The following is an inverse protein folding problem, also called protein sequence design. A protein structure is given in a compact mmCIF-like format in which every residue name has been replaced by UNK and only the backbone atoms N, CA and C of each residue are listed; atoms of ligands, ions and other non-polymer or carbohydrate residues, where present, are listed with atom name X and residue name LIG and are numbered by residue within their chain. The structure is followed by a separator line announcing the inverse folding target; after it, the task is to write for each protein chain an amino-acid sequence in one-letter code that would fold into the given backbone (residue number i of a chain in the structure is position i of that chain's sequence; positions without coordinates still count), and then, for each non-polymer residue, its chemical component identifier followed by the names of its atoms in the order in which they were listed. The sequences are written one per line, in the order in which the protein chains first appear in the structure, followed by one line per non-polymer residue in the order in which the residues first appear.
data_IF_805332433177
#
_entry.id   IF_805332433177
#
_cell.length_a   1.000
_cell.length_b   1.000
_cell.length_c   1.000
_cell.angle_alpha   90.00
_cell.angle_beta   90.00
_cell.angle_gamma   90.00
#
_symmetry.space_group_name_H-M   'P 1'
#
loop_
_entity.id
_entity.type
_entity.pdbx_description
1 polymer ?
#
# COMPACT_ATOMS: atom_id res chain seq x y z
N UNK A 1 -11.64 -2.17 -29.32
CA UNK A 1 -10.35 -1.34 -28.13
C UNK A 1 -9.80 -2.36 -27.56
N UNK A 2 -8.23 -2.80 -27.72
CA UNK A 2 -7.72 -3.41 -27.03
C UNK A 2 -7.92 -2.57 -25.71
N UNK A 3 -7.80 -4.58 -24.46
CA UNK A 3 -7.44 -3.98 -23.02
C UNK A 3 -5.82 -4.00 -23.21
N UNK A 4 -4.91 -2.64 -22.31
CA UNK A 4 -3.63 -2.59 -22.30
C UNK A 4 -3.48 -2.34 -21.20
N UNK A 5 -2.73 -3.33 -20.18
CA UNK A 5 -2.14 -3.10 -18.85
C UNK A 5 -1.31 -1.50 -18.89
N UNK A 6 -1.64 -0.87 -17.30
CA UNK A 6 -1.21 0.30 -17.86
C UNK A 6 0.10 0.44 -16.32
N UNK A 7 -0.56 -0.22 -15.51
CA UNK A 7 0.29 -0.49 -14.18
C UNK A 7 -0.31 -1.84 -13.59
N UNK A 8 0.46 -2.12 -12.63
CA UNK A 8 0.77 -3.74 -11.47
C UNK A 8 0.60 -3.49 -10.27
N UNK A 9 0.29 -3.62 -8.96
CA UNK A 9 0.25 -3.93 -7.56
C UNK A 9 0.42 -5.07 -7.23
N UNK A 10 0.70 -5.70 -6.24
CA UNK A 10 0.46 -6.99 -5.75
C UNK A 10 0.06 -6.62 -3.79
N UNK A 11 -0.73 -7.25 -3.20
CA UNK A 11 -1.39 -7.25 -2.37
C UNK A 11 -0.87 -8.93 -1.59
N UNK A 12 -0.15 -8.46 -1.26
CA UNK A 12 0.26 -9.91 -0.10
C UNK A 12 -0.51 -9.80 1.58
N UNK A 13 -1.37 -10.59 1.94
CA UNK A 13 -1.78 -11.21 3.09
C UNK A 13 -0.91 -11.76 4.27
N UNK A 14 -0.59 -11.22 5.52
CA UNK A 14 0.25 -12.03 6.12
C UNK A 14 -0.56 -13.59 6.37
N UNK A 15 0.18 -14.75 6.72
CA UNK A 15 -0.35 -15.86 6.79
C UNK A 15 1.06 -16.77 7.41
N UNK A 16 0.81 -18.39 7.52
CA UNK A 16 1.76 -19.10 7.75
C UNK A 16 3.11 -19.13 7.25
N UNK A 17 3.16 -18.40 5.80
CA UNK A 17 4.38 -17.93 4.85
C UNK A 17 4.92 -17.31 5.28
N UNK A 18 4.24 -16.70 5.57
CA UNK A 18 4.82 -14.73 6.43
C UNK A 18 4.47 -14.02 5.05
N UNK A 19 5.49 -12.78 5.01
CA UNK A 19 5.27 -11.95 3.91
C UNK A 19 7.04 -11.95 3.51
N UNK A 20 6.91 -11.73 1.79
CA UNK A 20 8.31 -11.24 1.25
C UNK A 20 9.40 -10.68 1.70
N UNK A 21 9.13 -9.63 2.42
CA UNK A 21 9.69 -8.95 3.61
C UNK A 21 10.29 -9.50 4.65
N UNK A 22 9.84 -10.81 5.24
CA UNK A 22 10.33 -11.27 5.95
C UNK A 22 11.66 -11.88 5.85
N UNK A 23 11.92 -11.64 4.97
CA UNK A 23 13.63 -12.63 3.98
C UNK A 23 14.40 -11.46 5.20
N UNK A 24 14.19 -10.25 5.01
CA UNK A 24 15.00 -9.03 5.43
C UNK A 24 14.62 -8.61 6.81
N UNK A 25 13.23 -8.45 7.19
CA UNK A 25 13.32 -7.81 8.08
C UNK A 25 11.94 -8.46 9.01
N UNK A 26 12.25 -9.94 8.97
CA UNK A 26 11.60 -10.73 9.77
C UNK A 26 11.41 -10.39 11.45
N UNK A 27 12.55 -9.66 12.10
CA UNK A 27 12.79 -9.45 13.50
C UNK A 27 11.70 -8.22 13.51
N UNK A 28 11.66 -6.99 12.83
CA UNK A 28 10.66 -5.73 13.03
C UNK A 28 9.75 -6.51 12.58
N UNK A 29 9.13 -6.98 11.63
CA UNK A 29 7.53 -7.42 11.52
C UNK A 29 6.78 -8.12 12.46
N UNK A 30 7.66 -9.06 12.98
CA UNK A 30 7.22 -10.17 14.14
C UNK A 30 6.96 -9.21 15.21
N UNK A 31 7.40 -7.74 15.39
CA UNK A 31 6.71 -7.29 16.72
C UNK A 31 5.39 -7.02 16.37
N UNK A 32 5.17 -6.41 15.05
CA UNK A 32 3.63 -6.57 14.63
C UNK A 32 2.69 -7.28 15.30
N UNK A 33 3.17 -8.71 14.68
CA UNK A 33 2.22 -10.16 14.50
C UNK A 33 2.38 -10.68 16.18
N UNK A 34 3.09 -10.53 16.94
CA UNK A 34 3.17 -10.49 18.68
C UNK A 34 2.11 -9.49 19.22
N UNK A 35 2.00 -8.54 18.86
CA UNK A 35 1.29 -7.37 19.15
C UNK A 35 -0.64 -8.06 18.66
N UNK A 36 -0.43 -8.79 17.64
CA UNK A 36 -1.72 -9.39 17.37
C UNK A 36 -2.37 -8.83 16.01
N UNK A 37 -1.09 -7.96 15.51
CA UNK A 37 -1.97 -6.99 14.39
C UNK A 37 -2.07 -7.89 13.05
N UNK A 38 -2.70 -7.51 12.18
CA UNK A 38 -3.26 -7.85 11.23
C UNK A 38 -2.22 -7.47 9.53
N UNK A 39 -1.18 -7.84 9.28
CA UNK A 39 -0.01 -7.89 8.48
C UNK A 39 -0.58 -7.83 7.00
N UNK A 40 -0.55 -7.02 6.06
CA UNK A 40 -0.24 -6.95 4.78
C UNK A 40 0.98 -6.40 4.14
N UNK A 41 1.53 -6.64 2.86
CA UNK A 41 2.47 -6.02 2.31
C UNK A 41 2.14 -5.55 0.90
N UNK A 42 2.75 -4.51 0.24
CA UNK A 42 2.36 -3.96 -1.20
C UNK A 42 4.07 -4.81 -1.50
N UNK A 43 3.60 -5.35 -2.99
CA UNK A 43 5.17 -5.42 -3.72
C UNK A 43 5.28 -5.55 -5.10
N UNK A 44 5.75 -5.50 -5.97
CA UNK A 44 5.69 -5.63 -7.65
C UNK A 44 4.88 -4.22 -8.49
N UNK A 45 4.83 -3.35 -7.44
CA UNK A 45 4.28 -2.14 -8.16
C UNK A 45 5.34 -1.55 -9.20
N UNK A 46 4.54 -1.83 -10.15
CA UNK A 46 5.24 -0.62 -11.65
C UNK A 46 3.74 -0.21 -12.31
N UNK A 47 4.32 1.08 -13.16
CA UNK A 47 3.83 1.80 -13.96
C UNK A 47 4.20 1.73 -14.82
N UNK A 48 3.20 2.08 -16.33
CA UNK A 48 3.77 2.37 -17.67
C UNK A 48 4.58 3.75 -17.14
N UNK A 49 5.96 4.49 -17.29
CA UNK A 49 5.86 5.90 -17.21
C UNK A 49 5.47 6.83 -18.06
N UNK A 50 4.85 6.16 -19.56
CA UNK A 50 3.63 6.77 -20.22
C UNK A 50 2.93 7.45 -20.11
N UNK A 51 1.97 6.33 -19.37
CA UNK A 51 0.96 6.49 -18.78
C UNK A 51 0.96 6.80 -16.87
N UNK A 52 1.81 6.95 -16.34
CA UNK A 52 2.41 7.30 -15.18
C UNK A 52 1.89 8.58 -14.26
N UNK A 53 0.69 8.30 -13.48
CA UNK A 53 0.21 9.83 -13.47
C UNK A 53 -0.23 9.46 -11.62
N UNK A 54 -0.56 10.37 -10.91
CA UNK A 54 -1.11 10.31 -9.70
C UNK A 54 -2.42 9.60 -9.03
N UNK A 55 -3.40 9.84 -10.32
CA UNK A 55 -4.40 8.81 -10.12
C UNK A 55 -3.78 7.59 -10.19
N UNK A 56 -3.16 7.05 -11.63
CA UNK A 56 -3.25 5.12 -11.56
C UNK A 56 -2.58 4.96 -10.20
N UNK A 57 -1.56 5.71 -9.21
CA UNK A 57 -1.27 5.35 -8.55
C UNK A 57 -2.26 5.39 -7.47
N UNK A 58 -2.51 6.58 -6.95
CA UNK A 58 -3.77 6.55 -5.87
C UNK A 58 -5.14 5.61 -6.30
N UNK A 59 -5.08 4.96 -7.47
CA UNK A 59 -6.15 4.06 -7.84
C UNK A 59 -5.73 2.50 -7.03
N UNK A 60 -4.49 2.12 -7.75
CA UNK A 60 -3.90 0.95 -7.40
C UNK A 60 -3.39 1.11 -5.87
N UNK A 61 -3.00 2.08 -5.20
CA UNK A 61 -3.02 2.05 -3.49
C UNK A 61 -4.67 1.73 -2.73
N UNK A 62 -5.24 2.86 -3.51
CA UNK A 62 -7.08 2.65 -2.77
C UNK A 62 -7.01 0.98 -3.02
N UNK A 63 -7.42 0.74 -4.13
CA UNK A 63 -7.70 -0.71 -4.47
C UNK A 63 -7.06 -1.64 -3.10
N UNK A 64 -6.00 -1.99 -3.01
CA UNK A 64 -4.77 -2.65 -2.08
C UNK A 64 -5.79 -1.71 -0.84
N UNK A 65 -5.74 -0.74 -0.41
CA UNK A 65 -6.34 -0.64 0.54
C UNK A 65 -7.57 -1.10 0.87
N UNK A 66 -8.64 -1.31 0.31
CA UNK A 66 -10.06 -1.79 0.21
C UNK A 66 -9.87 -3.25 0.65
N UNK A 67 -9.54 -3.64 -0.19
CA UNK A 67 -9.23 -5.03 -0.28
C UNK A 67 -8.29 -5.78 0.82
N UNK A 68 -7.40 -5.03 1.79
CA UNK A 68 -5.98 -5.33 2.34
C UNK A 68 -7.00 -4.81 3.79
N UNK A 69 -7.34 -3.93 3.89
CA UNK A 69 -7.83 -3.03 5.51
C UNK A 69 -9.40 -3.84 5.50
N UNK A 70 -10.29 -2.95 4.42
CA UNK A 70 -11.84 -3.14 4.48
C UNK A 70 -12.88 -4.39 4.33
N UNK A 71 -11.92 -5.54 3.59
CA UNK A 71 -12.62 -6.86 3.49
C UNK A 71 -11.80 -7.71 4.52
N UNK A 72 -10.35 -8.04 4.62
CA UNK A 72 -9.16 -8.87 5.17
C UNK A 72 -9.12 -8.23 6.39
N UNK A 73 -9.06 -6.68 7.11
CA UNK A 73 -9.13 -6.46 8.16
C UNK A 73 -7.72 -6.49 8.87
N UNK A 74 -6.81 -6.33 7.34
CA UNK A 74 -5.42 -6.22 7.82
C UNK A 74 -5.51 -4.64 8.59
N UNK A 75 -4.47 -4.24 9.55
CA UNK A 75 -4.37 -3.15 10.38
C UNK A 75 -3.01 -2.55 9.82
N UNK A 76 -1.98 -3.28 9.31
CA UNK A 76 -0.84 -2.73 9.42
C UNK A 76 -0.12 -3.28 7.94
N UNK A 77 0.23 -2.02 7.16
CA UNK A 77 0.82 -2.37 5.51
C UNK A 77 2.49 -1.88 5.91
N UNK A 78 2.92 -3.19 5.18
CA UNK A 78 4.45 -2.78 5.08
C UNK A 78 4.78 -2.89 3.34
N UNK A 79 5.86 -2.05 3.28
CA UNK A 79 6.41 -2.18 1.83
C UNK A 79 8.44 -2.44 1.91
N UNK A 80 8.74 -2.62 1.06
CA UNK A 80 10.42 -3.13 1.15
C UNK A 80 10.51 -1.99 -0.06
N UNK A 81 11.17 -1.03 0.05
CA UNK A 81 11.84 0.17 -0.97
C UNK A 81 12.99 0.03 -1.27
N UNK A 82 13.32 0.73 -2.39
CA UNK A 82 15.08 1.04 -2.31
C UNK A 82 14.72 2.79 -1.69
N UNK A 83 16.15 3.35 -0.40
CA UNK A 83 16.23 3.71 -0.18
C UNK A 83 15.61 5.43 -1.07
N UNK A 84 16.18 5.22 -1.74
CA UNK A 84 15.52 6.59 -2.88
C UNK A 84 14.60 6.80 -3.36
N UNK A 85 13.30 5.68 -2.93
CA UNK A 85 12.34 6.57 -3.09
C UNK A 85 11.69 6.52 -1.54
N UNK A 86 12.27 6.17 -0.87
CA UNK A 86 11.59 6.28 0.75
C UNK A 86 11.05 7.39 1.13
N UNK A 87 11.70 8.57 0.48
CA UNK A 87 10.76 10.04 0.52
C UNK A 87 9.72 9.85 -0.03
N UNK A 88 9.51 9.46 -1.41
CA UNK A 88 8.16 9.45 -2.11
C UNK A 88 7.13 8.91 -1.25
N UNK A 89 7.51 7.69 -0.71
CA UNK A 89 6.48 6.75 0.10
C UNK A 89 6.07 8.15 1.38
N UNK A 90 6.88 7.72 2.03
CA UNK A 90 6.29 8.92 3.35
C UNK A 90 5.77 10.25 2.87
N UNK A 91 6.48 11.15 2.04
CA UNK A 91 5.57 12.38 1.46
C UNK A 91 4.06 12.02 1.02
N UNK A 92 3.69 10.72 0.39
CA UNK A 92 2.78 10.58 -0.43
C UNK A 92 1.64 9.87 -0.15
N UNK A 93 2.14 9.03 1.07
CA UNK A 93 1.42 8.10 1.91
C UNK A 93 0.96 8.05 3.09
N UNK A 94 1.80 9.29 4.04
CA UNK A 94 2.02 9.23 5.37
C UNK A 94 3.06 7.64 6.02
N UNK A 95 4.10 7.28 4.99
CA UNK A 95 5.10 6.00 5.34
C UNK A 95 6.31 6.05 5.90
N UNK A 96 6.26 5.52 7.17
CA UNK A 96 7.07 5.58 8.32
C UNK A 96 8.46 4.95 7.57
N UNK A 97 9.90 5.10 8.12
CA UNK A 97 10.52 4.26 7.65
C UNK A 97 10.97 3.03 9.16
N UNK A 98 10.76 2.11 9.31
CA UNK A 98 10.92 1.39 10.68
C UNK A 98 12.51 0.15 10.50
N UNK A 99 12.70 -0.41 9.21
CA UNK A 99 13.85 -0.99 8.80
C UNK A 99 15.14 -0.11 7.72
N UNK A 100 16.16 -0.93 9.37
CA UNK A 100 17.55 -0.11 8.91
C UNK A 100 17.88 -0.57 7.26
N UNK A 101 18.86 0.17 6.27
CA UNK A 101 19.10 -0.29 5.02
C UNK A 101 19.65 -1.87 4.73
N UNK A 102 19.34 -2.57 4.06
CA UNK A 102 19.68 -3.46 3.91
C UNK A 102 20.29 -4.25 2.53
N UNK A 103 20.86 -4.51 2.35
CA UNK A 103 21.28 -5.06 0.70
C UNK A 103 19.81 -6.30 0.41
N UNK A 104 19.15 -5.94 -0.09
CA UNK A 104 18.17 -7.67 -0.90
C UNK A 104 18.33 -8.06 -2.08
N UNK A 105 19.00 -9.13 -1.66
CA UNK A 105 19.18 -10.15 -3.21
C UNK A 105 18.61 -10.31 -4.42
N UNK A 106 16.82 -10.20 -3.85
CA UNK A 106 16.26 -10.40 -4.81
C UNK A 106 16.15 -9.68 -6.07
N UNK A 107 16.40 -8.25 -5.34
CA UNK A 107 16.20 -6.84 -6.51
C UNK A 107 18.45 -6.32 -6.55
N UNK A 108 19.12 -7.28 -6.33
CA UNK A 108 20.65 -6.86 -5.73
C UNK A 108 20.45 -5.05 -5.94
N UNK A 109 19.89 -4.65 -4.85
CA UNK A 109 20.49 -3.65 -4.41
C UNK A 109 19.70 -3.26 -2.83
N UNK A 110 20.06 -2.07 -2.56
CA UNK A 110 19.94 -1.79 -0.85
C UNK A 110 17.93 -1.35 -0.87
N UNK A 111 17.72 -1.86 -0.08
CA UNK A 111 15.93 -1.60 0.83
C UNK A 111 16.09 -1.15 2.05
N UNK A 112 15.07 -0.62 2.55
CA UNK A 112 14.53 -0.53 3.76
C UNK A 112 13.27 -0.50 3.52
N UNK A 113 12.88 -1.30 5.08
CA UNK A 113 11.37 -1.45 5.31
C UNK A 113 10.82 -0.36 5.64
N UNK A 114 9.43 -0.04 5.19
CA UNK A 114 8.38 1.23 5.33
C UNK A 114 7.09 0.59 5.94
N UNK A 115 6.21 1.38 6.87
CA UNK A 115 5.25 0.62 7.23
C UNK A 115 4.21 2.11 7.17
N UNK A 116 2.93 1.37 7.21
CA UNK A 116 1.93 2.55 7.46
C UNK A 116 0.51 1.46 8.46
N UNK A 117 0.01 2.13 9.56
CA UNK A 117 -0.89 1.89 9.88
C UNK A 117 -2.22 2.33 8.98
N UNK A 118 -3.22 1.56 8.30
CA UNK A 118 -4.27 1.43 8.07
C UNK A 118 -5.50 2.66 8.36
N UNK A 119 -5.37 2.56 9.72
CA UNK A 119 -6.47 3.20 10.37
C UNK A 119 -6.11 5.05 9.72
N UNK A 120 -4.72 5.28 9.60
CA UNK A 120 -4.28 6.61 9.29
C UNK A 120 -4.70 7.16 7.85
N UNK A 121 -5.25 6.40 6.76
CA UNK A 121 -5.73 6.07 5.51
C UNK A 121 -6.75 6.15 5.49
N UNK A 122 -7.78 5.61 6.93
CA UNK A 122 -9.27 6.30 6.77
C UNK A 122 -9.35 7.43 7.33
N UNK A 123 -8.80 8.09 8.09
CA UNK A 123 -8.35 9.85 8.78
C UNK A 123 -8.40 10.50 7.57
N UNK A 124 -7.19 9.91 6.40
CA UNK A 124 -7.17 11.48 5.96
C UNK A 124 -7.75 11.09 5.20
N UNK A 125 -8.51 10.03 4.47
CA UNK A 125 -9.62 10.19 3.31
C UNK A 125 -11.29 11.08 4.16
N UNK A 126 -11.59 10.53 5.54
CA UNK A 126 -12.24 11.31 6.37
C UNK A 126 -12.02 12.56 6.17
N UNK A 127 -10.78 13.69 6.70
CA UNK A 127 -11.04 14.83 6.76
C UNK A 127 -10.74 15.41 5.37
N UNK A 128 -10.36 14.72 4.66
CA UNK A 128 -10.62 15.48 2.56
C UNK A 128 -12.11 15.39 2.57
N UNK A 129 -12.81 14.85 2.85
CA UNK A 129 -14.16 14.47 2.27
C UNK A 129 -15.24 15.69 3.28
N UNK A 130 -14.37 16.55 4.24
CA UNK A 130 -14.78 17.58 5.47
C UNK A 130 -14.21 19.19 4.98
N UNK A 131 -13.25 19.03 4.18
CA UNK A 131 -12.53 20.19 4.01
C UNK A 131 -12.13 20.58 1.87
N UNK A 132 -12.92 21.37 1.89
CA UNK A 132 -12.44 22.29 0.14
C UNK A 132 -10.52 22.13 0.08
N UNK A 133 -10.23 21.37 -0.86
CA UNK A 133 -9.25 21.62 -1.21
C UNK A 133 -7.64 21.76 0.22
N UNK A 134 -7.26 21.00 0.66
CA UNK A 134 -6.02 21.19 1.12
C UNK A 134 -5.21 21.05 -0.35
N UNK A 135 -4.12 21.93 -0.73
CA UNK A 135 -3.04 21.74 -2.10
C UNK A 135 -2.20 20.44 -1.35
N UNK A 136 -2.00 19.46 -1.97
CA UNK A 136 -1.60 18.45 -1.20
C UNK A 136 -0.97 17.73 -2.31
N UNK A 137 0.42 17.35 -1.35
CA UNK A 137 1.80 16.69 -1.95
C UNK A 137 1.46 15.43 -1.75
N UNK A 138 0.16 14.92 -2.04
CA UNK A 138 -0.03 13.02 -1.00
C UNK A 138 -0.93 12.58 -2.24
N UNK A 139 -1.39 11.36 -2.23
CA UNK A 139 -2.31 10.67 -3.29
C UNK A 139 -3.79 10.65 -2.94
N UNK A 140 -3.79 11.10 -1.70
CA UNK A 140 -5.69 11.25 -0.93
C UNK A 140 -6.86 11.41 -1.69
N UNK A 141 -6.48 12.76 -2.09
CA UNK A 141 -7.48 13.63 -2.67
C UNK A 141 -7.73 12.83 -3.96
N UNK A 142 -7.00 12.18 -4.44
CA UNK A 142 -7.39 11.35 -6.02
C UNK A 142 -8.17 9.57 -5.49
N UNK A 143 -8.28 9.22 -4.39
CA UNK A 143 -8.69 8.07 -3.77
C UNK A 143 -10.17 8.16 -4.58
N UNK A 144 -10.47 6.51 -4.76
CA UNK A 144 -11.98 6.70 -5.47
C UNK A 144 -13.15 7.19 -3.98
N UNK A 145 -14.26 7.97 -4.40
CA UNK A 145 -15.49 8.51 -3.91
C UNK A 145 -16.05 7.20 -2.90
N UNK A 146 -16.49 7.54 -1.52
CA UNK A 146 -17.22 6.41 -0.97
C UNK A 146 -18.21 6.16 -1.72
N UNK A 147 -18.52 5.99 -3.00
CA UNK A 147 -19.99 5.13 -4.11
C UNK A 147 -19.08 4.33 -4.57
N UNK A 148 -18.10 4.77 -5.03
CA UNK A 148 -17.46 3.80 -6.16
C UNK A 148 -16.44 2.73 -4.83
N UNK A 149 -15.81 3.29 -4.13
CA UNK A 149 -15.24 2.58 -2.92
C UNK A 149 -16.12 1.46 -3.05
N UNK A 150 -17.77 1.25 -2.24
CA UNK A 150 -18.99 0.98 -1.95
C UNK A 150 -18.88 -0.61 -3.15
N UNK A 151 -18.74 0.17 -4.25
CA UNK A 151 -19.07 -0.80 -5.89
C UNK A 151 -17.41 -1.65 -5.92
N UNK A 152 -15.99 -1.06 -5.77
CA UNK A 152 -15.22 -2.12 -5.66
C UNK A 152 -15.05 -2.58 -5.06
N UNK A 153 -15.07 -2.82 -3.55
CA UNK A 153 -15.68 -3.50 -1.86
C UNK A 153 -16.23 -4.98 -2.89
N UNK A 154 -17.92 -4.73 -3.06
CA UNK A 154 -18.43 -5.86 -3.34
C UNK A 154 -18.12 -6.61 -4.93
N UNK A 155 -16.64 -6.00 -5.83
CA UNK A 155 -17.01 -6.11 -6.85
C UNK A 155 -15.68 -7.26 -6.45
N UNK A 156 -14.89 -6.81 -5.53
CA UNK A 156 -13.87 -7.73 -5.15
C UNK A 156 -14.17 -8.91 -4.40
N UNK A 157 -15.18 -8.90 -3.14
CA UNK A 157 -15.49 -9.75 -2.62
C UNK A 157 -16.23 -10.92 -3.50
N UNK A 158 -16.88 -10.60 -4.03
CA UNK A 158 -17.62 -11.64 -5.92
C UNK A 158 -16.56 -12.49 -6.40
N UNK A 159 -15.24 -12.10 -6.54
CA UNK A 159 -13.87 -12.79 -7.22
C UNK A 159 -13.32 -13.85 -6.16
N UNK A 160 -13.58 -13.68 -5.07
CA UNK A 160 -12.75 -14.61 -3.62
C UNK A 160 -13.95 -15.74 -3.53
N UNK A 161 -15.24 -15.93 -4.05
CA UNK A 161 -16.30 -16.95 -3.52
C UNK A 161 -16.00 -17.84 -5.01
#
# INVERSE_FOLDING_TARGET
MGRRVVGTLTLGLDSEEGLCADELYFDEINEFRREGRKLCELTKLAVDPQYSSKEILASLFHLAHIYGHKIHKATDLFIEVNPRHAGFYRRMLGLEQIGEERPCRRVQAPAVLMHLELDYVNAQISSLADSCRSSERSLYPYFFSKHEEKDLARKLERHNS
#
